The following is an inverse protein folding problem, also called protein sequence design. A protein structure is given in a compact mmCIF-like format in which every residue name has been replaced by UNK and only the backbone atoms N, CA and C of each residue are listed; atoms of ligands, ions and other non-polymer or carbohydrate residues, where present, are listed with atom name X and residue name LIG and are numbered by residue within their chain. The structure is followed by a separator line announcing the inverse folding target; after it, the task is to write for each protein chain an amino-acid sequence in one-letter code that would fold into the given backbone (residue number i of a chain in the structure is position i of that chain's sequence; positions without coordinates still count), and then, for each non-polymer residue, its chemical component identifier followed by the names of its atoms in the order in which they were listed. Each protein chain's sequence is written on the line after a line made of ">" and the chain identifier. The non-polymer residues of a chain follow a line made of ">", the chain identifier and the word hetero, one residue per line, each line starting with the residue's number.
data_IF_296607490411
#
_entry.id   IF_296607490411
#
_cell.length_a   1.000
_cell.length_b   1.000
_cell.length_c   1.000
_cell.angle_alpha   90.00
_cell.angle_beta   90.00
_cell.angle_gamma   90.00
#
_symmetry.space_group_name_H-M   'P 1'
#
loop_
_entity.id
_entity.type
_entity.pdbx_description
1 polymer ?
#
# COMPACT_ATOMS: atom_id res chain seq x y z
N UNK A 1 -18.36 0.33 4.01
CA UNK A 1 -17.78 0.99 3.58
C UNK A 1 -16.89 1.10 2.62
N UNK A 2 -16.03 1.78 2.07
CA UNK A 2 -14.64 2.26 1.30
C UNK A 2 -13.72 3.55 1.91
N UNK A 3 -12.62 2.86 2.15
CA UNK A 3 -11.81 3.97 2.47
C UNK A 3 -10.45 3.89 1.97
N UNK A 4 -10.68 5.47 0.99
CA UNK A 4 -9.66 5.70 -0.38
C UNK A 4 -8.28 5.48 0.59
N UNK A 5 -7.86 5.97 2.13
CA UNK A 5 -6.79 6.50 2.34
C UNK A 5 -6.39 6.06 3.61
N UNK A 6 -5.85 4.71 4.00
CA UNK A 6 -4.88 4.02 4.91
C UNK A 6 -3.59 3.86 4.98
N UNK A 7 -2.89 3.87 5.75
CA UNK A 7 -1.88 3.70 6.13
C UNK A 7 -1.21 2.49 6.80
N UNK A 8 -1.43 1.19 6.36
CA UNK A 8 -1.11 0.33 6.99
C UNK A 8 0.25 -0.50 7.36
N UNK A 9 0.59 -0.59 8.09
CA UNK A 9 2.52 -1.49 8.42
C UNK A 9 3.54 -0.59 7.98
N UNK A 10 2.84 1.00 7.74
CA UNK A 10 3.69 2.06 7.00
C UNK A 10 4.72 2.29 7.51
N UNK A 11 6.45 2.22 7.31
CA UNK A 11 7.46 2.64 7.93
C UNK A 11 7.72 4.32 7.34
N UNK A 12 7.74 4.80 8.88
CA UNK A 12 7.62 6.31 8.24
C UNK A 12 8.60 6.92 9.76
N UNK A 13 9.67 7.86 9.72
CA UNK A 13 10.66 8.33 10.57
C UNK A 13 11.45 7.27 11.32
N UNK A 14 11.85 6.15 10.71
CA UNK A 14 12.48 5.21 11.84
C UNK A 14 11.39 4.46 12.59
N UNK A 15 10.58 4.32 12.65
CA UNK A 15 9.32 3.52 13.07
C UNK A 15 8.10 3.05 11.95
N UNK A 16 7.38 2.30 12.42
CA UNK A 16 6.35 1.19 11.92
C UNK A 16 4.81 1.58 12.27
N UNK A 17 4.04 1.97 11.72
CA UNK A 17 2.26 2.28 12.39
C UNK A 17 1.94 0.98 13.45
N UNK A 18 1.07 1.44 13.93
CA UNK A 18 1.20 0.38 15.04
C UNK A 18 0.21 -0.83 14.34
N UNK A 19 -0.98 -0.61 13.46
CA UNK A 19 -1.66 -0.82 12.88
C UNK A 19 -1.01 -1.65 11.61
N UNK A 20 -1.63 -3.11 11.50
CA UNK A 20 -0.77 -4.17 10.01
C UNK A 20 -2.31 -4.02 9.89
N UNK A 21 -1.65 -5.27 8.81
CA UNK A 21 -2.71 -5.17 6.74
C UNK A 21 -3.93 -6.33 7.87
N UNK A 22 -3.85 -6.76 9.29
CA UNK A 22 -5.06 -7.64 9.64
C UNK A 22 -5.79 -6.56 10.85
N UNK A 23 -5.16 -6.17 11.88
CA UNK A 23 -5.71 -5.11 12.63
C UNK A 23 -6.20 -4.03 12.30
N UNK A 24 -5.83 -3.61 11.38
CA UNK A 24 -6.20 -2.67 10.51
C UNK A 24 -7.65 -2.67 9.88
N UNK A 25 -7.58 -3.49 9.25
CA UNK A 25 -8.74 -3.89 8.44
C UNK A 25 -9.48 -4.87 9.69
N UNK A 26 -9.22 -5.48 10.03
CA UNK A 26 -10.21 -6.11 11.53
C UNK A 26 -10.93 -4.84 12.44
N UNK A 27 -10.05 -3.51 12.54
CA UNK A 27 -10.88 -2.48 13.17
C UNK A 27 -11.59 -1.79 11.85
N UNK A 28 -11.36 -1.98 10.38
CA UNK A 28 -12.28 -1.01 9.52
C UNK A 28 -13.75 -2.05 9.66
N UNK A 29 -13.45 -3.60 9.53
CA UNK A 29 -14.35 -4.24 9.49
C UNK A 29 -15.37 -3.75 10.90
N UNK A 30 -15.20 -4.10 11.61
CA UNK A 30 -15.93 -3.92 12.72
C UNK A 30 -16.57 -2.18 12.99
N UNK A 31 -16.05 -1.05 12.07
CA UNK A 31 -16.63 -0.12 11.73
C UNK A 31 -17.59 -0.08 10.73
N UNK A 32 -17.79 -1.08 9.84
CA UNK A 32 -18.56 -1.00 9.18
C UNK A 32 -18.23 -0.71 7.59
N UNK A 33 -16.70 -0.35 7.66
CA UNK A 33 -16.18 -0.17 6.05
C UNK A 33 -15.31 -1.69 5.33
N UNK A 34 -15.35 -2.01 4.80
CA UNK A 34 -15.35 -3.19 3.89
C UNK A 34 -14.60 -3.54 2.88
N UNK A 35 -14.20 -2.27 2.23
CA UNK A 35 -12.67 -2.37 1.68
C UNK A 35 -11.84 -1.09 2.16
N UNK A 36 -10.47 -1.18 1.65
CA UNK A 36 -9.69 -0.04 1.50
C UNK A 36 -8.69 0.25 0.63
N UNK A 37 -8.13 1.49 0.23
CA UNK A 37 -7.12 1.51 -0.47
C UNK A 37 -5.82 2.28 0.25
N UNK A 38 -4.80 1.51 0.36
CA UNK A 38 -3.83 1.77 0.96
C UNK A 38 -2.49 2.68 0.20
N UNK A 39 -1.17 2.73 1.07
CA UNK A 39 -0.36 4.01 -0.34
C UNK A 39 0.60 3.33 -0.12
N UNK A 40 1.32 3.17 -1.49
CA UNK A 40 2.57 1.49 -1.52
C UNK A 40 3.74 3.16 -1.46
N UNK A 41 4.76 2.69 -0.20
CA UNK A 41 5.95 3.67 -0.48
C UNK A 41 7.38 3.11 -0.98
N UNK A 42 7.65 3.70 -2.35
CA UNK A 42 8.69 2.97 -2.89
C UNK A 42 10.07 2.86 -2.25
N UNK A 43 10.67 1.63 -2.26
CA UNK A 43 11.78 1.00 -1.81
C UNK A 43 13.24 1.47 -2.65
N UNK A 44 13.85 2.17 -2.31
CA UNK A 44 14.64 2.69 -2.49
C UNK A 44 14.64 4.03 -3.98
N UNK A 45 13.10 3.86 -4.55
CA UNK A 45 12.99 4.78 -5.52
C UNK A 45 12.13 3.65 -6.55
N UNK A 46 12.17 2.85 -5.98
CA UNK A 46 11.69 1.53 -7.15
C UNK A 46 10.21 1.35 -6.94
N UNK A 47 9.34 1.44 -7.62
CA UNK A 47 8.18 1.25 -7.44
C UNK A 47 7.47 -0.37 -7.47
N UNK A 48 8.41 -1.31 -8.24
CA UNK A 48 8.27 -2.42 -8.39
C UNK A 48 8.53 -3.22 -6.95
N UNK A 49 9.52 -2.88 -6.62
CA UNK A 49 10.11 -3.23 -5.12
C UNK A 49 9.04 -2.46 -4.12
N UNK A 50 8.40 -1.57 -4.09
CA UNK A 50 7.42 -0.89 -3.24
C UNK A 50 6.20 -1.91 -3.32
N UNK A 51 5.66 -2.15 -4.56
CA UNK A 51 4.52 -2.89 -4.83
C UNK A 51 4.89 -4.64 -3.58
N UNK A 52 5.94 -5.41 -4.60
CA UNK A 52 6.07 -6.31 -3.92
C UNK A 52 6.48 -6.55 -2.49
N UNK A 53 6.82 -5.41 -1.67
CA UNK A 53 7.25 -5.41 -0.44
C UNK A 53 5.22 -5.29 0.25
N UNK A 54 5.07 -4.19 -0.41
CA UNK A 54 3.23 -3.95 0.21
C UNK A 54 2.47 -5.13 0.41
N UNK A 55 2.70 -5.82 -1.10
CA UNK A 55 1.97 -7.48 -1.40
C UNK A 55 2.17 -8.07 -0.27
N UNK A 56 3.72 -8.41 0.28
CA UNK A 56 3.78 -9.31 1.14
C UNK A 56 3.37 -8.79 2.32
N UNK A 57 3.29 -7.17 2.61
CA UNK A 57 2.71 -7.22 4.35
C UNK A 57 1.42 -7.07 3.82
N UNK A 58 0.43 -7.03 3.33
CA UNK A 58 -0.57 -7.41 2.77
C UNK A 58 -1.58 -8.73 2.74
N UNK A 59 -0.52 -9.96 2.51
CA UNK A 59 -0.72 -11.06 2.63
C UNK A 59 -1.47 -11.56 4.26
N UNK A 60 -1.53 -10.93 5.35
CA UNK A 60 -1.99 -11.15 6.45
C UNK A 60 -3.23 -10.14 6.37
N UNK A 61 -4.22 -9.46 5.41
CA UNK A 61 -5.46 -9.35 5.56
C UNK A 61 -6.53 -9.84 5.40
N UNK A 62 -7.52 -9.56 6.28
CA UNK A 62 -8.85 -10.25 6.27
C UNK A 62 -10.07 -9.55 5.30
N UNK A 63 -9.77 -8.31 4.84
CA UNK A 63 -10.80 -7.65 3.93
C UNK A 63 -9.86 -7.58 2.51
N UNK A 64 -11.02 -7.26 1.56
CA UNK A 64 -10.59 -6.87 0.21
C UNK A 64 -9.47 -5.30 0.18
N UNK A 65 -9.16 -4.87 -0.66
CA UNK A 65 -7.84 -3.81 -0.69
C UNK A 65 -7.41 -4.17 -2.12
N UNK A 66 -6.65 -2.47 -2.23
CA UNK A 66 -6.65 -1.59 -3.26
C UNK A 66 -4.82 -0.67 -3.25
N UNK A 67 -4.60 -0.70 -4.12
CA UNK A 67 -3.13 0.56 -3.78
C UNK A 67 -3.20 1.60 -4.50
N UNK A 68 -2.97 2.79 -4.15
CA UNK A 68 -2.34 3.80 -4.62
C UNK A 68 -0.64 3.37 -4.72
N UNK A 69 -0.07 3.81 -5.72
CA UNK A 69 1.67 4.42 -6.02
C UNK A 69 2.03 5.55 -5.45
N UNK A 70 2.62 5.50 -4.72
CA UNK A 70 3.09 6.69 -4.12
C UNK A 70 4.35 7.37 -4.93
N UNK A 71 4.34 8.45 -5.83
CA UNK A 71 5.67 8.97 -6.68
C UNK A 71 6.25 10.22 -5.75
N UNK A 72 7.75 9.24 -4.99
CA UNK A 72 8.12 10.36 -4.53
C UNK A 72 9.59 10.90 -5.29
N UNK A 73 9.80 10.30 -6.07
CA UNK A 73 10.79 10.87 -6.92
C UNK A 73 10.53 11.07 -8.65
N UNK A 74 11.53 11.62 -9.39
CA UNK A 74 11.19 11.82 -10.72
C UNK A 74 12.56 11.25 -11.55
N UNK A 75 12.64 10.33 -12.60
CA UNK A 75 13.49 9.63 -13.43
C UNK A 75 12.59 8.83 -14.64
N UNK A 76 13.63 8.63 -16.04
CA UNK A 76 13.11 7.72 -16.80
C UNK A 76 12.82 6.63 -16.29
N UNK A 77 13.46 5.42 -15.37
CA UNK A 77 12.81 4.39 -14.97
C UNK A 77 11.24 4.23 -14.41
N UNK A 78 11.26 5.11 -13.21
CA UNK A 78 10.14 5.77 -12.62
C UNK A 78 9.16 5.90 -13.77
N UNK A 79 8.91 6.87 -14.52
CA UNK A 79 8.16 6.85 -15.88
C UNK A 79 8.05 5.45 -16.34
N UNK A 80 8.63 4.62 -16.57
CA UNK A 80 8.68 3.00 -17.23
C UNK A 80 7.82 2.15 -16.05
N UNK A 81 8.22 2.16 -14.83
CA UNK A 81 7.76 1.39 -13.59
C UNK A 81 6.36 1.74 -14.04
N UNK A 82 6.00 3.45 -13.91
CA UNK A 82 4.63 3.50 -13.42
C UNK A 82 3.46 3.04 -15.32
N UNK A 83 3.96 2.70 -15.95
CA UNK A 83 3.39 1.67 -17.14
C UNK A 83 3.07 0.80 -16.57
N UNK A 84 3.81 -0.21 -15.88
CA UNK A 84 4.03 -1.50 -15.30
C UNK A 84 2.93 -1.70 -14.43
N UNK A 85 3.29 -0.69 -13.63
CA UNK A 85 2.16 -0.32 -12.65
C UNK A 85 0.79 -0.08 -12.88
N UNK A 86 0.50 0.64 -14.01
CA UNK A 86 -0.46 0.58 -14.68
C UNK A 86 -1.65 -0.65 -15.36
N UNK A 87 -0.82 -1.33 -16.09
CA UNK A 87 -0.83 -2.30 -17.14
C UNK A 87 -0.71 -3.62 -16.81
N UNK A 88 0.43 -4.08 -15.59
CA UNK A 88 0.49 -5.68 -15.38
C UNK A 88 0.45 -5.78 -13.63
N UNK A 89 0.25 -4.96 -12.87
CA UNK A 89 -0.27 -4.68 -11.73
C UNK A 89 -1.32 -4.87 -11.34
#
# INVERSE_FOLDING_TARGET
>A
GIDPHAHLEMDFMGMQTIDDFFSGQAAALAGGTTMHIDFIIPVNGSLTAGFDAYSNKAKKGCMDYGFHMAITKWDDDVSRDMEVMVREK
#
